data_IF_454324064695
#
_entry.id   IF_454324064695
#
_cell.length_a   1.000
_cell.length_b   1.000
_cell.length_c   1.000
_cell.angle_alpha   90.00
_cell.angle_beta   90.00
_cell.angle_gamma   90.00
#
_symmetry.space_group_name_H-M   'P 1'
#
loop_
_entity.id
_entity.type
_entity.pdbx_description
1 polymer ?
#
# COMPACT_ATOMS: atom_id res chain seq x y z
N UNK A 1 -1.03 17.39 18.75
CA UNK A 1 -1.06 16.44 18.08
C UNK A 1 0.09 16.08 17.55
N UNK A 2 0.59 14.80 17.46
CA UNK A 2 1.26 13.62 17.28
C UNK A 2 1.90 13.69 15.95
N UNK A 3 2.99 13.63 15.52
CA UNK A 3 2.76 14.01 13.64
C UNK A 3 2.41 11.98 13.68
N UNK A 4 2.72 12.39 12.09
CA UNK A 4 1.54 10.97 11.30
C UNK A 4 2.66 9.91 11.57
N UNK A 5 3.93 9.72 11.63
CA UNK A 5 4.63 8.78 11.77
C UNK A 5 4.75 8.08 13.66
N UNK A 6 4.41 8.84 14.14
CA UNK A 6 4.10 8.58 15.79
C UNK A 6 3.12 7.75 16.39
N UNK A 7 1.97 8.56 15.31
CA UNK A 7 0.98 7.75 15.38
C UNK A 7 1.05 6.25 14.98
N UNK A 8 1.64 6.20 14.05
CA UNK A 8 1.88 4.83 13.42
C UNK A 8 2.27 3.83 14.14
N UNK A 9 3.85 4.78 14.47
CA UNK A 9 3.97 3.71 15.97
C UNK A 9 3.32 3.27 17.16
N UNK A 10 2.55 4.03 17.61
CA UNK A 10 1.70 4.11 18.82
C UNK A 10 0.72 2.86 18.42
N UNK A 11 0.33 2.63 17.02
CA UNK A 11 -0.38 1.86 16.76
C UNK A 11 -0.28 0.71 16.78
N UNK A 12 1.02 0.23 15.72
CA UNK A 12 2.03 -0.54 15.77
C UNK A 12 1.85 -1.59 16.96
N UNK A 13 2.58 -0.54 18.00
CA UNK A 13 2.93 -1.02 19.75
C UNK A 13 1.54 -1.69 20.54
N UNK A 14 0.64 -1.17 20.35
CA UNK A 14 -0.54 -0.99 20.90
C UNK A 14 -1.68 -2.00 20.90
N UNK A 15 -1.74 -2.49 19.11
CA UNK A 15 -2.66 -3.03 18.82
C UNK A 15 -3.18 -4.32 19.40
N UNK A 16 -2.43 -4.81 19.70
CA UNK A 16 -2.30 -6.30 20.20
C UNK A 16 -2.88 -7.33 19.17
N UNK A 17 -2.91 -6.83 18.28
CA UNK A 17 -3.55 -7.31 16.50
C UNK A 17 -2.84 -7.05 15.38
N UNK A 18 -2.81 -7.74 14.37
CA UNK A 18 -1.71 -7.49 13.22
C UNK A 18 -2.23 -6.15 12.89
N UNK A 19 -1.40 -5.34 12.03
CA UNK A 19 -1.62 -4.33 11.53
C UNK A 19 -1.04 -3.73 10.12
N UNK A 20 -2.03 -3.53 9.46
CA UNK A 20 -1.87 -3.39 7.99
C UNK A 20 -1.73 -1.68 7.67
N UNK A 21 -1.14 -1.27 7.29
CA UNK A 21 -0.80 0.33 6.68
C UNK A 21 -1.40 -0.02 5.13
N UNK A 22 -2.17 1.23 5.11
CA UNK A 22 -2.71 1.62 4.02
C UNK A 22 -2.42 2.81 3.32
N UNK A 23 -1.74 3.08 2.25
CA UNK A 23 -1.57 4.53 1.45
C UNK A 23 -2.23 4.35 0.34
N UNK A 24 -3.23 5.59 0.02
CA UNK A 24 -3.86 5.93 -0.77
C UNK A 24 -2.97 7.51 -1.56
N UNK A 25 -2.74 7.39 -3.28
CA UNK A 25 -2.58 8.34 -3.89
C UNK A 25 -0.91 9.12 -3.53
N UNK A 26 -1.02 10.06 -3.41
CA UNK A 26 0.70 10.84 -2.62
C UNK A 26 0.43 10.34 -1.32
N UNK A 27 -0.35 9.72 -0.55
CA UNK A 27 -0.28 9.06 0.73
C UNK A 27 0.87 7.71 0.89
N UNK A 28 0.49 7.06 -0.82
CA UNK A 28 1.34 5.72 -1.08
C UNK A 28 2.67 6.19 -0.30
N UNK A 29 3.36 6.84 -0.88
CA UNK A 29 4.95 7.59 -0.93
C UNK A 29 4.98 7.23 0.52
N UNK A 30 4.54 8.37 1.37
CA UNK A 30 4.52 8.34 3.02
C UNK A 30 4.59 6.80 3.64
N UNK A 31 3.14 6.10 2.86
CA UNK A 31 3.48 4.66 3.79
C UNK A 31 4.33 3.66 3.30
N UNK A 32 4.87 3.97 2.48
CA UNK A 32 6.10 3.00 1.82
C UNK A 32 7.15 3.09 2.79
N UNK A 33 7.46 4.98 3.31
CA UNK A 33 8.90 5.28 3.87
C UNK A 33 8.54 4.94 5.20
N UNK A 34 7.31 4.61 5.92
CA UNK A 34 7.05 4.14 7.24
C UNK A 34 7.24 2.94 7.36
N UNK A 35 6.71 2.15 6.16
CA UNK A 35 6.86 0.73 6.47
C UNK A 35 8.31 0.24 6.43
N UNK A 36 9.27 0.55 5.53
CA UNK A 36 10.81 0.55 6.09
C UNK A 36 11.61 0.53 7.15
N UNK A 37 10.81 1.94 7.78
CA UNK A 37 11.86 2.62 9.26
C UNK A 37 11.23 1.57 10.49
N UNK A 38 10.29 0.79 10.16
CA UNK A 38 9.09 0.64 10.93
C UNK A 38 9.31 -1.42 11.03
N UNK A 39 9.18 -1.94 12.14
CA UNK A 39 9.09 -3.35 12.16
C UNK A 39 7.84 -3.21 13.23
N UNK A 40 7.09 -4.62 12.53
CA UNK A 40 5.76 -4.70 13.31
C UNK A 40 5.12 -4.50 12.46
N UNK A 41 4.80 -4.12 11.16
CA UNK A 41 4.09 -4.25 10.32
C UNK A 41 3.12 -5.12 9.61
N UNK A 42 2.12 -5.91 9.72
CA UNK A 42 2.18 -7.33 9.07
C UNK A 42 1.97 -7.06 7.39
N UNK A 43 1.58 -5.78 6.79
CA UNK A 43 1.44 -5.60 5.60
C UNK A 43 1.35 -4.28 5.15
N UNK A 44 1.34 -3.87 4.06
CA UNK A 44 1.00 -2.23 2.52
C UNK A 44 0.86 -2.93 1.92
N UNK A 45 -0.41 -1.81 1.56
CA UNK A 45 -1.78 -1.83 0.89
C UNK A 45 -1.24 0.00 0.33
N UNK A 46 -0.80 -0.17 -1.43
CA UNK A 46 -1.40 1.25 -1.77
C UNK A 46 -1.95 0.85 -2.77
N UNK A 47 -2.80 2.30 -2.77
CA UNK A 47 -4.06 2.31 -3.67
C UNK A 47 -3.51 3.25 -4.71
N UNK A 48 -3.87 3.26 -6.04
CA UNK A 48 -3.36 4.67 -6.93
C UNK A 48 -1.91 5.00 -6.62
N UNK A 49 -0.70 4.39 -6.08
CA UNK A 49 0.18 4.90 -5.87
C UNK A 49 1.27 5.98 -6.82
N UNK A 50 1.74 6.90 -6.40
CA UNK A 50 2.07 8.07 -7.37
C UNK A 50 4.03 7.21 -7.69
N UNK A 51 4.67 7.35 -8.81
CA UNK A 51 5.53 6.67 -9.02
C UNK A 51 6.82 7.75 -8.34
N UNK A 52 7.91 6.64 -7.66
CA UNK A 52 9.44 7.08 -7.19
C UNK A 52 9.88 5.61 -6.24
N UNK A 53 11.38 5.09 -6.66
CA UNK A 53 12.11 4.79 -5.98
C UNK A 53 11.92 3.28 -5.08
N UNK A 54 12.63 2.43 -4.77
CA UNK A 54 12.65 1.63 -3.43
C UNK A 54 13.31 0.77 -3.18
N UNK A 55 14.23 -0.31 -3.06
CA UNK A 55 14.53 -1.79 -2.37
C UNK A 55 14.19 -2.44 -0.93
N UNK A 56 13.65 -3.11 -0.32
CA UNK A 56 13.13 -4.02 0.56
C UNK A 56 12.08 -3.79 1.62
N UNK A 57 11.03 -4.56 1.61
CA UNK A 57 9.70 -4.71 1.83
C UNK A 57 8.97 -5.57 2.33
N UNK A 58 7.88 -5.60 3.13
CA UNK A 58 6.91 -6.91 3.43
C UNK A 58 6.13 -7.16 2.27
N UNK A 59 4.98 -8.21 2.20
CA UNK A 59 3.88 -8.32 1.60
C UNK A 59 3.27 -6.81 0.90
N UNK A 60 3.13 -6.96 -0.56
CA UNK A 60 2.99 -5.76 -0.82
C UNK A 60 2.00 -5.48 -2.01
N UNK A 61 0.65 -5.46 -1.71
CA UNK A 61 -0.49 -5.40 -2.89
C UNK A 61 -0.69 -4.12 -3.12
N UNK A 62 -0.80 -4.31 -5.11
CA UNK A 62 -1.19 -2.93 -5.47
C UNK A 62 -2.49 -2.60 -6.55
N UNK A 63 -3.29 -1.94 -6.04
CA UNK A 63 -4.48 -1.55 -6.51
C UNK A 63 -4.94 -0.80 -7.35
N UNK A 64 -5.84 -0.61 -8.30
CA UNK A 64 -5.52 0.24 -9.35
C UNK A 64 -6.59 -0.03 -10.07
N UNK A 65 -7.63 1.03 -10.58
CA UNK A 65 -8.22 1.46 -11.63
C UNK A 65 -7.62 1.43 -13.30
N UNK A 66 -8.09 1.07 -14.60
CA UNK A 66 -7.54 1.19 -15.96
C UNK A 66 -7.87 2.50 -16.58
N UNK A 67 -9.41 2.72 -15.47
CA UNK A 67 -9.81 4.44 -16.10
C UNK A 67 -9.25 5.40 -15.30
N UNK A 68 -8.13 5.16 -14.30
CA UNK A 68 -7.86 6.21 -13.65
C UNK A 68 -6.84 7.46 -14.30
N UNK A 69 -7.80 8.39 -15.00
CA UNK A 69 -7.31 9.43 -15.61
C UNK A 69 -6.41 10.58 -14.83
N UNK A 70 -6.56 10.54 -13.34
CA UNK A 70 -5.64 11.14 -12.62
C UNK A 70 -4.75 10.73 -12.56
N UNK A 71 -4.44 9.44 -12.75
CA UNK A 71 -2.97 8.49 -12.19
C UNK A 71 -2.94 7.47 -13.22
N UNK A 72 -2.68 7.09 -14.75
CA UNK A 72 -2.65 6.61 -15.48
C UNK A 72 -1.86 5.26 -14.78
N UNK A 73 -2.00 4.12 -15.35
CA UNK A 73 -1.60 3.17 -15.08
C UNK A 73 -0.37 2.79 -15.56
N UNK A 74 0.00 3.38 -16.58
CA UNK A 74 1.33 3.63 -17.47
C UNK A 74 2.23 4.33 -16.66
N UNK A 75 2.21 5.49 -15.92
CA UNK A 75 2.66 6.27 -15.31
C UNK A 75 2.80 5.86 -13.80
N UNK A 76 2.28 4.92 -13.70
CA UNK A 76 2.66 4.37 -12.12
C UNK A 76 3.55 3.09 -12.15
N UNK A 77 3.67 2.77 -13.55
CA UNK A 77 4.51 1.45 -13.67
C UNK A 77 5.83 1.58 -13.00
N UNK A 78 6.29 2.48 -13.91
CA UNK A 78 7.83 2.73 -13.72
C UNK A 78 8.27 2.74 -12.18
N UNK A 79 7.38 3.18 -11.57
CA UNK A 79 7.84 3.44 -9.92
C UNK A 79 6.89 2.05 -9.54
N UNK A 80 6.00 1.26 -9.46
CA UNK A 80 5.89 -0.15 -8.88
C UNK A 80 7.00 -1.23 -9.53
N UNK A 81 7.60 -0.82 -9.98
CA UNK A 81 8.88 -1.44 -10.62
C UNK A 81 10.24 -1.62 -9.78
N UNK A 82 10.30 -0.49 -9.43
CA UNK A 82 11.14 0.05 -8.06
C UNK A 82 10.62 -0.42 -7.12
N UNK A 83 9.43 -0.79 -6.59
CA UNK A 83 9.05 -1.29 -5.01
C UNK A 83 8.75 -2.52 -5.00
N UNK A 84 8.49 -3.26 -6.12
CA UNK A 84 8.16 -4.82 -6.24
C UNK A 84 9.26 -5.96 -5.32
N UNK A 85 9.04 -6.31 -4.36
CA UNK A 85 9.85 -6.74 -3.72
C UNK A 85 9.26 -8.15 -4.11
N UNK A 86 10.13 -9.37 -3.81
CA UNK A 86 10.25 -10.61 -3.56
C UNK A 86 8.22 -11.43 -3.63
N UNK A 87 7.66 -10.83 -2.62
CA UNK A 87 6.57 -10.87 -2.28
C UNK A 87 5.08 -9.51 -2.49
N UNK A 88 4.90 -9.79 -4.03
CA UNK A 88 4.46 -8.52 -4.68
C UNK A 88 3.24 -8.65 -5.55
N UNK A 89 1.98 -8.25 -5.47
CA UNK A 89 0.71 -8.46 -5.99
C UNK A 89 0.64 -7.65 -6.16
N UNK A 90 -0.53 -7.57 -8.02
CA UNK A 90 -1.12 -6.70 -8.65
C UNK A 90 -2.42 -6.80 -8.92
N UNK A 91 -3.48 -5.70 -8.77
CA UNK A 91 -4.57 -6.13 -9.16
C UNK A 91 -5.18 -5.05 -9.62
N UNK A 92 -5.59 -5.09 -10.85
CA UNK A 92 -5.98 -3.75 -11.78
C UNK A 92 -7.54 -4.29 -12.27
N UNK A 93 -8.30 -3.65 -12.39
CA UNK A 93 -9.84 -3.43 -12.49
C UNK A 93 -9.90 -2.55 -13.68
N UNK A 94 -11.39 -3.32 -14.32
CA UNK A 94 -10.98 -2.10 -15.64
C UNK A 94 -12.26 -1.05 -15.03
N UNK A 95 -11.92 0.29 -15.69
CA UNK A 95 -12.72 1.35 -15.47
C UNK A 95 -11.91 1.95 -13.75
N UNK A 96 -13.07 2.88 -13.37
CA UNK A 96 -12.57 2.99 -11.93
C UNK A 96 -12.53 2.29 -10.77
N UNK A 97 -11.93 1.95 -10.35
CA UNK A 97 -11.64 0.95 -8.66
C UNK A 97 -12.68 1.70 -7.93
N UNK A 98 -13.63 0.72 -7.39
CA UNK A 98 -14.66 1.57 -6.21
C UNK A 98 -13.94 0.67 -4.70
N UNK A 99 -14.58 1.75 -4.08
CA UNK A 99 -14.39 1.24 -2.82
C UNK A 99 -14.88 -0.35 -2.16
N UNK A 100 -15.82 -0.90 -2.64
CA UNK A 100 -16.19 -2.35 -2.59
C UNK A 100 -15.20 -2.76 -3.29
N UNK A 101 -14.79 -2.70 -4.23
CA UNK A 101 -13.62 -3.63 -4.79
C UNK A 101 -12.14 -2.98 -3.81
N UNK A 102 -11.70 -2.12 -3.59
CA UNK A 102 -10.59 -1.82 -2.25
C UNK A 102 -10.91 -2.85 -1.08
N UNK A 103 -11.68 -2.92 -0.64
CA UNK A 103 -12.05 -3.28 1.26
C UNK A 103 -11.88 -5.10 0.68
N UNK A 104 -12.60 -5.37 -0.36
CA UNK A 104 -12.34 -6.70 -0.73
C UNK A 104 -11.08 -7.46 -0.78
N UNK A 105 -10.67 -6.76 -2.25
CA UNK A 105 -9.19 -6.83 -2.17
C UNK A 105 -8.11 -6.98 -1.22
N UNK A 106 -8.28 -5.89 -0.41
CA UNK A 106 -7.72 -5.41 0.80
C UNK A 106 -7.62 -6.24 2.04
N UNK A 107 -8.96 -7.24 2.29
CA UNK A 107 -9.49 -7.80 3.53
C UNK A 107 -9.42 -9.42 2.40
N UNK A 108 -9.19 -9.68 1.41
CA UNK A 108 -8.71 -11.10 1.08
C UNK A 108 -7.06 -11.00 1.19
N UNK A 109 -6.51 -10.16 0.68
CA UNK A 109 -4.46 -10.04 1.04
C UNK A 109 -4.39 -9.88 2.22
N UNK A 110 -5.14 -9.31 3.34
CA UNK A 110 -4.82 -9.44 4.77
C UNK A 110 -4.62 -10.32 5.03
N UNK A 111 -5.77 -11.50 4.94
CA UNK A 111 -6.34 -13.04 4.98
C UNK A 111 -4.88 -13.99 4.55
N UNK A 112 -4.10 -13.24 3.67
CA UNK A 112 -3.51 -14.74 2.72
C UNK A 112 -1.79 -14.49 3.55
N UNK A 113 -1.76 -13.25 4.03
CA UNK A 113 -0.43 -12.93 4.17
C UNK A 113 -0.11 -12.70 6.13
N UNK A 114 -1.24 -12.83 6.87
CA UNK A 114 -1.65 -12.86 8.47
C UNK A 114 -1.80 -14.19 8.71
#
# INVERSE_FOLDING_TARGET
MLPHGERIAEAVETAGLPVVLIGHFAGAAAAVRCARTRSGLAALVLVSPVPGMWDDEPPTLRLHGSGDEMVPTADTRAGTDRIRGSRFEEHVVPGLLTDGEVVTQVLEFARRVV
#
